data_IF_209945790257
#
_entry.id   IF_209945790257
#
_cell.length_a   1.000
_cell.length_b   1.000
_cell.length_c   1.000
_cell.angle_alpha   90.00
_cell.angle_beta   90.00
_cell.angle_gamma   90.00
#
_symmetry.space_group_name_H-M   'P 1'
#
loop_
_entity.id
_entity.type
_entity.pdbx_description
1 polymer ?
#
# COMPACT_ATOMS: atom_id res chain seq x y z
N UNK A 1 -26.91 12.39 35.76
CA UNK A 1 -25.97 12.97 34.72
C UNK A 1 -24.33 13.32 35.02
N UNK A 2 -23.34 13.01 34.80
CA UNK A 2 -22.33 12.82 34.57
C UNK A 2 -21.75 14.07 33.69
N UNK A 3 -21.41 15.53 34.68
CA UNK A 3 -20.75 16.21 33.13
C UNK A 3 -19.64 16.04 33.19
N UNK A 4 -19.04 15.96 31.92
CA UNK A 4 -17.70 15.98 31.17
C UNK A 4 -17.23 17.52 31.84
N UNK A 5 -16.33 17.09 32.84
CA UNK A 5 -15.77 18.42 33.17
C UNK A 5 -14.20 18.54 32.09
N UNK A 6 -14.06 19.62 31.60
CA UNK A 6 -13.05 20.10 30.94
C UNK A 6 -11.67 21.28 31.77
N UNK A 7 -11.39 20.91 32.37
CA UNK A 7 -10.51 21.53 33.07
C UNK A 7 -9.24 22.11 31.97
N UNK A 8 -9.56 23.66 32.23
CA UNK A 8 -8.23 24.66 31.39
C UNK A 8 -7.52 25.71 32.18
N UNK A 9 -6.40 25.45 32.37
CA UNK A 9 -5.78 25.88 33.38
C UNK A 9 -5.18 27.30 32.86
N UNK A 10 -5.93 28.08 33.59
CA UNK A 10 -5.61 29.90 33.39
C UNK A 10 -4.29 30.13 32.97
N UNK A 11 -3.24 29.79 32.43
CA UNK A 11 -1.90 30.00 32.48
C UNK A 11 -1.31 29.55 31.28
N UNK A 12 -0.85 30.10 30.35
CA UNK A 12 0.24 30.03 29.42
C UNK A 12 0.85 28.48 28.92
N UNK A 13 -0.22 27.38 28.71
CA UNK A 13 0.38 25.85 28.93
C UNK A 13 -0.06 25.01 27.71
N UNK A 14 0.04 24.44 26.95
CA UNK A 14 -1.04 23.87 26.02
C UNK A 14 -2.08 23.25 26.69
N UNK A 15 -3.60 23.28 26.40
CA UNK A 15 -4.35 22.78 27.42
C UNK A 15 -4.34 21.36 26.68
N UNK A 16 -3.87 20.32 27.17
CA UNK A 16 -3.92 18.83 26.98
C UNK A 16 -5.19 18.09 27.63
N UNK A 17 -6.26 17.50 26.78
CA UNK A 17 -7.31 17.21 26.92
C UNK A 17 -7.24 15.91 27.56
N UNK A 18 -7.21 15.70 28.76
CA UNK A 18 -7.32 14.58 29.59
C UNK A 18 -9.00 14.12 29.55
N UNK A 19 -9.15 13.07 29.23
CA UNK A 19 -10.00 12.07 29.21
C UNK A 19 -9.43 11.12 30.09
N UNK A 20 -10.13 11.24 31.35
CA UNK A 20 -10.17 9.94 32.29
C UNK A 20 -11.44 9.08 32.06
N UNK A 21 -11.24 7.94 32.14
CA UNK A 21 -12.23 6.55 31.83
C UNK A 21 -12.27 6.45 33.69
N UNK A 22 -13.90 5.76 34.62
CA UNK A 22 -13.87 5.64 35.20
C UNK A 22 -13.03 4.42 36.07
N UNK A 23 -13.86 4.58 37.19
CA UNK A 23 -13.25 3.26 38.72
C UNK A 23 -12.90 1.84 38.47
N UNK A 24 -12.25 1.68 37.19
CA UNK A 24 -11.63 0.51 37.85
C UNK A 24 -12.48 -1.07 37.49
N UNK A 25 -13.71 -1.06 37.53
CA UNK A 25 -14.66 -1.97 36.66
C UNK A 25 -14.95 -2.21 35.58
N UNK A 26 -15.32 -1.33 34.41
CA UNK A 26 -15.34 -1.26 33.43
C UNK A 26 -14.74 0.12 32.40
N UNK A 27 -13.85 -0.79 31.94
CA UNK A 27 -13.17 0.23 30.77
C UNK A 27 -14.16 0.72 29.32
N UNK A 28 -14.78 2.30 29.32
CA UNK A 28 -15.17 2.56 28.39
C UNK A 28 -14.24 2.79 27.54
N UNK A 29 -14.39 2.22 26.52
CA UNK A 29 -13.65 2.09 25.07
C UNK A 29 -14.15 3.26 24.49
N UNK A 30 -13.44 4.50 23.90
CA UNK A 30 -13.68 6.01 24.13
C UNK A 30 -14.03 5.81 22.28
N UNK A 31 -13.00 4.99 21.50
CA UNK A 31 -13.34 4.64 20.43
C UNK A 31 -13.88 3.36 19.48
N UNK A 32 -14.69 3.15 19.71
CA UNK A 32 -15.25 1.85 19.11
C UNK A 32 -15.90 2.08 17.30
N UNK A 33 -14.50 1.52 16.65
CA UNK A 33 -15.60 1.24 15.35
C UNK A 33 -16.30 0.19 15.04
N UNK A 34 -17.27 1.51 14.35
CA UNK A 34 -18.66 0.66 14.45
C UNK A 34 -18.33 -0.91 13.21
N UNK A 35 -18.35 -1.97 13.17
CA UNK A 35 -18.42 -2.82 12.50
C UNK A 35 -17.72 -3.11 11.51
N UNK A 36 -16.20 -3.01 11.67
CA UNK A 36 -15.60 -3.61 10.64
C UNK A 36 -14.39 -4.13 11.63
N UNK A 37 -13.36 -5.49 11.72
CA UNK A 37 -12.56 -5.92 12.58
C UNK A 37 -11.36 -5.18 12.24
N UNK A 38 -10.49 -3.96 12.66
CA UNK A 38 -9.36 -3.85 12.57
C UNK A 38 -9.26 -2.81 14.01
N UNK A 39 -8.68 -3.19 15.17
CA UNK A 39 -8.86 -2.59 16.40
C UNK A 39 -8.01 -0.70 16.14
N UNK A 40 -8.97 -0.02 16.46
CA UNK A 40 -7.72 1.55 16.84
C UNK A 40 -7.05 1.60 17.82
N UNK A 41 -5.81 1.16 17.91
CA UNK A 41 -5.07 1.47 18.85
C UNK A 41 -4.48 2.98 18.81
N UNK A 42 -4.69 3.67 20.43
CA UNK A 42 -4.03 4.62 20.50
C UNK A 42 -2.77 4.29 21.54
N UNK A 43 -1.61 4.11 20.28
CA UNK A 43 -0.15 3.92 20.84
C UNK A 43 0.53 5.45 20.91
N UNK A 44 0.90 5.62 22.14
CA UNK A 44 1.54 6.61 22.44
C UNK A 44 3.01 6.21 22.35
N UNK A 45 3.79 6.77 21.61
CA UNK A 45 5.45 7.29 21.27
C UNK A 45 5.98 7.88 22.60
N UNK A 46 6.72 7.70 23.34
CA UNK A 46 7.39 7.95 24.32
C UNK A 46 8.51 9.68 24.00
N UNK A 47 8.11 9.96 22.64
CA UNK A 47 9.01 11.43 22.15
C UNK A 47 8.05 12.28 22.11
N UNK A 48 7.42 13.03 22.78
CA UNK A 48 6.52 14.59 22.69
C UNK A 48 5.77 14.61 21.57
N UNK A 49 5.53 13.90 21.20
CA UNK A 49 3.73 14.20 20.08
C UNK A 49 2.98 13.32 20.53
N UNK A 50 1.92 13.58 20.92
CA UNK A 50 0.57 12.86 20.58
C UNK A 50 0.39 12.26 18.91
N UNK A 51 0.14 11.42 18.50
CA UNK A 51 -0.08 11.00 16.75
C UNK A 51 -1.15 10.13 17.51
N UNK A 52 -2.25 10.62 16.70
CA UNK A 52 -3.73 9.61 16.71
C UNK A 52 -3.08 8.85 15.00
N UNK A 53 -2.99 7.10 15.27
CA UNK A 53 -3.66 6.86 13.86
C UNK A 53 -4.38 6.14 13.77
N UNK A 54 -5.36 6.45 12.46
CA UNK A 54 -6.93 6.02 12.09
C UNK A 54 -6.46 5.31 10.82
N UNK A 55 -6.43 4.20 11.07
CA UNK A 55 -6.43 3.13 9.64
C UNK A 55 -7.85 3.41 8.76
N UNK A 56 -7.46 4.14 7.86
CA UNK A 56 -8.64 4.80 7.14
C UNK A 56 -8.36 4.23 5.73
N UNK A 57 -9.08 3.22 5.60
CA UNK A 57 -9.16 3.28 4.08
C UNK A 57 -10.01 4.17 3.23
N UNK A 58 -9.00 5.07 2.22
CA UNK A 58 -9.68 6.13 2.09
C UNK A 58 -9.84 5.96 0.69
N UNK A 59 -11.38 5.83 0.41
CA UNK A 59 -12.37 6.24 -0.92
C UNK A 59 -12.55 7.75 -1.34
N UNK A 60 -11.35 8.48 -1.75
CA UNK A 60 -11.58 9.69 -2.32
C UNK A 60 -10.15 10.62 -1.18
N UNK A 61 -10.19 12.23 -1.28
CA UNK A 61 -9.11 12.57 -0.93
C UNK A 61 -9.77 13.51 0.33
N UNK A 62 -10.07 12.83 1.55
CA UNK A 62 -10.78 13.36 2.87
C UNK A 62 -9.75 14.33 3.30
N UNK A 63 -10.80 15.86 3.01
CA UNK A 63 -10.21 16.52 3.80
C UNK A 63 -10.32 16.57 5.12
N UNK A 64 -10.68 15.64 6.15
CA UNK A 64 -10.71 15.36 7.36
C UNK A 64 -10.27 14.71 7.65
N UNK A 65 -9.11 14.25 9.01
CA UNK A 65 -8.13 13.31 9.30
C UNK A 65 -9.29 12.35 10.43
N UNK A 66 -9.75 13.42 10.97
CA UNK A 66 -10.99 12.73 11.76
C UNK A 66 -12.11 13.76 11.66
N UNK A 67 -13.17 13.01 11.67
CA UNK A 67 -14.84 13.87 11.37
C UNK A 67 -15.34 13.36 12.75
N UNK A 68 -15.74 14.33 13.62
CA UNK A 68 -16.34 14.16 15.06
C UNK A 68 -18.16 14.57 14.26
N UNK A 69 -18.06 13.15 14.06
CA UNK A 69 -20.19 13.79 14.13
C UNK A 69 -20.87 13.37 14.87
N UNK A 70 -22.08 14.06 15.33
CA UNK A 70 -22.93 13.38 16.28
C UNK A 70 -23.93 13.34 15.17
N UNK A 71 -25.34 12.10 15.69
CA UNK A 71 -26.22 12.08 14.75
C UNK A 71 -27.74 13.63 14.56
N UNK A 72 -27.65 14.43 15.42
CA UNK A 72 -28.53 15.67 15.51
C UNK A 72 -27.69 16.78 15.12
N UNK A 73 -26.36 16.83 14.74
CA UNK A 73 -25.55 18.11 14.53
C UNK A 73 -24.61 17.99 13.42
N UNK A 74 -24.23 17.07 12.80
CA UNK A 74 -23.28 16.60 11.47
C UNK A 74 -21.99 16.53 11.79
N UNK A 75 -20.91 17.29 10.90
CA UNK A 75 -19.82 17.02 11.51
C UNK A 75 -19.15 18.54 12.25
N UNK A 76 -19.03 18.23 13.69
CA UNK A 76 -18.93 19.25 14.27
C UNK A 76 -17.30 19.99 14.74
N UNK A 77 -15.97 19.17 14.23
CA UNK A 77 -14.55 19.42 13.68
C UNK A 77 -13.99 18.72 13.13
N UNK A 78 -13.51 19.53 11.87
CA UNK A 78 -12.39 19.24 10.97
C UNK A 78 -11.09 19.37 11.38
N UNK A 79 -10.23 18.85 11.93
CA UNK A 79 -8.85 19.13 11.86
C UNK A 79 -7.96 19.27 10.37
N UNK A 80 -7.91 20.56 10.12
CA UNK A 80 -7.38 20.59 8.40
C UNK A 80 -5.88 21.08 9.29
N UNK A 81 -5.29 20.10 9.03
CA UNK A 81 -3.76 19.99 8.46
C UNK A 81 -3.24 21.01 7.41
N UNK A 82 -2.56 21.74 8.32
CA UNK A 82 -2.03 23.06 7.64
C UNK A 82 -0.80 22.72 7.13
N UNK A 83 -0.70 21.57 6.58
CA UNK A 83 0.63 20.56 6.42
C UNK A 83 0.24 19.91 5.50
N UNK A 84 1.19 19.12 4.45
CA UNK A 84 0.87 18.22 3.18
C UNK A 84 1.35 17.05 4.02
N UNK A 85 -0.28 16.64 3.68
CA UNK A 85 -0.37 14.94 4.17
C UNK A 85 0.50 14.16 3.89
N UNK A 86 1.31 13.51 4.65
CA UNK A 86 2.29 12.56 3.60
C UNK A 86 1.37 10.70 4.13
N UNK A 87 0.61 10.49 3.44
CA UNK A 87 0.33 9.09 3.54
C UNK A 87 0.97 8.43 2.57
N UNK A 88 1.22 7.36 3.20
CA UNK A 88 2.23 6.13 2.29
C UNK A 88 0.79 5.27 1.86
N UNK A 89 0.63 6.19 0.60
CA UNK A 89 -0.25 5.59 -0.03
C UNK A 89 0.18 4.00 -0.40
N UNK A 90 -0.02 2.54 0.05
CA UNK A 90 0.13 1.34 0.17
C UNK A 90 -0.63 1.32 -1.42
N UNK A 91 -0.46 0.02 -1.97
CA UNK A 91 -0.93 -0.63 -3.22
C UNK A 91 -2.58 -0.18 -3.25
N UNK A 92 -3.37 0.47 -4.02
CA UNK A 92 -4.74 1.00 -4.25
C UNK A 92 -5.51 -0.35 -4.76
N UNK A 93 -5.31 -1.61 -4.46
CA UNK A 93 -5.89 -3.17 -5.17
C UNK A 93 -7.43 -2.90 -5.15
N UNK A 94 -8.46 -2.93 -6.38
CA UNK A 94 -10.06 -2.86 -6.41
C UNK A 94 -10.25 -4.25 -6.19
N UNK A 95 -10.95 -4.95 -5.44
CA UNK A 95 -11.20 -6.30 -5.48
C UNK A 95 -11.69 -6.73 -7.08
N UNK A 96 -11.53 -8.25 -7.80
CA UNK A 96 -12.14 -8.44 -9.17
C UNK A 96 -12.71 -9.73 -8.51
N UNK A 97 -13.75 -9.10 -8.47
CA UNK A 97 -15.05 -10.50 -7.92
C UNK A 97 -15.49 -11.46 -8.62
N UNK A 98 -15.17 -11.53 -9.53
CA UNK A 98 -15.59 -12.56 -10.77
C UNK A 98 -14.67 -12.10 -12.08
N UNK A 99 -14.76 -13.66 -12.38
CA UNK A 99 -14.29 -13.85 -13.78
C UNK A 99 -12.44 -14.14 -14.26
N UNK A 100 -11.96 -14.91 -15.33
CA UNK A 100 -10.94 -14.68 -15.38
C UNK A 100 -10.01 -13.50 -15.37
N UNK A 101 -8.56 -13.91 -14.94
CA UNK A 101 -7.76 -12.55 -14.29
C UNK A 101 -7.42 -11.58 -15.86
N UNK A 102 -7.12 -10.49 -15.94
CA UNK A 102 -6.25 -9.88 -17.04
C UNK A 102 -5.03 -10.66 -17.46
N UNK A 103 -4.95 -10.64 -18.56
CA UNK A 103 -3.58 -11.33 -19.24
C UNK A 103 -2.95 -10.36 -20.49
N UNK A 104 -1.90 -10.42 -20.51
CA UNK A 104 -0.54 -9.58 -21.32
C UNK A 104 0.13 -10.03 -21.92
N UNK A 105 0.52 -10.62 -22.85
CA UNK A 105 2.24 -10.86 -23.63
C UNK A 105 3.00 -10.12 -23.37
N UNK A 106 3.72 -9.79 -22.84
CA UNK A 106 4.98 -8.83 -22.82
C UNK A 106 5.64 -9.30 -23.68
N UNK A 107 6.67 -7.51 -24.10
CA UNK A 107 7.67 -7.78 -25.16
C UNK A 107 8.96 -7.55 -24.26
N UNK A 108 9.84 -8.37 -24.33
CA UNK A 108 11.71 -8.44 -23.45
C UNK A 108 11.75 -6.67 -24.17
N UNK A 109 12.40 -6.13 -23.33
CA UNK A 109 12.91 -4.74 -23.39
C UNK A 109 11.65 -3.73 -23.73
N UNK A 110 10.44 -4.19 -23.49
CA UNK A 110 9.53 -2.84 -23.75
C UNK A 110 8.24 -2.44 -22.75
N UNK A 111 8.46 -1.45 -22.09
CA UNK A 111 7.61 -1.29 -21.10
C UNK A 111 6.20 -1.46 -21.78
N UNK A 112 5.04 -2.10 -20.73
CA UNK A 112 3.75 -2.43 -20.67
C UNK A 112 3.32 -1.69 -19.20
N UNK A 113 2.42 -0.49 -19.80
CA UNK A 113 1.34 -0.28 -18.82
C UNK A 113 0.23 -1.23 -18.77
N UNK A 114 0.19 -2.09 -17.05
CA UNK A 114 -0.89 -3.00 -17.04
C UNK A 114 -1.99 -2.72 -16.58
N UNK A 115 -2.31 -1.30 -15.93
CA UNK A 115 -3.21 -0.48 -15.58
C UNK A 115 -3.34 0.30 -15.57
N UNK A 116 -4.26 1.77 -15.85
CA UNK A 116 -4.62 2.80 -15.55
C UNK A 116 -5.20 3.27 -14.07
N UNK A 117 -6.19 2.44 -14.06
CA UNK A 117 -7.38 2.47 -13.01
C UNK A 117 -6.81 2.30 -11.61
N UNK A 118 -6.04 0.81 -11.36
CA UNK A 118 -6.02 0.76 -10.18
C UNK A 118 -4.56 0.03 -10.11
N UNK A 119 -4.01 0.27 -8.39
CA UNK A 119 -2.74 -0.78 -8.80
C UNK A 119 -2.93 -2.10 -8.97
N UNK A 120 -1.94 -2.75 -9.20
CA UNK A 120 -2.51 -4.08 -9.64
C UNK A 120 -1.35 -5.17 -9.17
N UNK A 121 -1.24 -6.91 -8.96
CA UNK A 121 0.47 -7.52 -8.92
C UNK A 121 0.32 -8.65 -9.85
N UNK A 122 1.43 -7.99 -10.82
CA UNK A 122 1.79 -9.14 -12.05
C UNK A 122 2.54 -10.16 -11.28
N UNK A 123 1.91 -11.24 -12.38
CA UNK A 123 2.71 -12.63 -12.35
C UNK A 123 2.98 -12.98 -13.86
N UNK A 124 4.36 -13.42 -13.93
CA UNK A 124 4.83 -13.13 -14.92
C UNK A 124 6.00 -14.67 -14.91
N UNK A 125 5.42 -15.59 -15.51
CA UNK A 125 6.21 -17.17 -15.78
C UNK A 125 7.28 -16.72 -16.56
N UNK A 126 8.42 -17.23 -16.23
CA UNK A 126 9.67 -16.78 -17.06
C UNK A 126 10.54 -18.57 -17.04
N UNK A 127 10.43 -18.91 -18.06
CA UNK A 127 11.38 -20.08 -18.24
C UNK A 127 13.16 -19.23 -18.67
N UNK A 128 13.62 -20.30 -17.66
CA UNK A 128 15.22 -19.90 -17.87
C UNK A 128 15.91 -21.13 -18.70
N UNK A 129 16.90 -21.44 -19.48
CA UNK A 129 17.68 -21.88 -20.43
C UNK A 129 18.59 -22.07 -20.40
N UNK A 130 19.76 -22.04 -19.39
CA UNK A 130 21.33 -21.56 -19.45
C UNK A 130 21.74 -22.68 -19.50
N UNK A 131 22.74 -22.65 -20.43
CA UNK A 131 23.65 -23.55 -20.88
C UNK A 131 24.90 -23.94 -20.30
N UNK A 132 25.88 -24.32 -21.22
CA UNK A 132 27.28 -24.82 -20.37
C UNK A 132 28.34 -23.68 -20.33
N UNK A 133 27.70 -22.40 -20.53
CA UNK A 133 28.34 -21.27 -20.66
C UNK A 133 27.99 -20.08 -20.76
N UNK A 134 26.36 -20.48 -20.72
CA UNK A 134 25.60 -18.84 -20.40
C UNK A 134 24.79 -19.27 -19.23
N UNK A 135 24.53 -17.93 -18.76
CA UNK A 135 23.78 -17.55 -18.02
C UNK A 135 22.19 -17.01 -18.35
N UNK A 136 21.38 -17.32 -18.18
CA UNK A 136 19.69 -16.87 -18.06
C UNK A 136 19.20 -16.02 -17.20
N UNK A 137 18.83 -14.57 -17.31
CA UNK A 137 18.14 -13.38 -16.87
C UNK A 137 17.53 -12.89 -16.76
N UNK A 138 16.49 -12.19 -16.10
CA UNK A 138 15.21 -11.64 -16.08
C UNK A 138 15.58 -10.44 -15.77
N UNK A 139 16.04 -9.11 -16.29
CA UNK A 139 15.85 -7.81 -15.88
C UNK A 139 14.33 -7.38 -14.85
N UNK A 140 14.35 -6.60 -14.26
CA UNK A 140 12.47 -6.05 -13.72
C UNK A 140 13.16 -4.68 -13.16
N UNK A 141 12.17 -3.82 -14.10
CA UNK A 141 12.50 -2.02 -14.22
C UNK A 141 10.63 -1.72 -14.08
N UNK A 142 10.25 -0.61 -13.45
CA UNK A 142 9.18 -0.07 -13.18
C UNK A 142 9.59 1.49 -13.43
N UNK A 143 8.20 2.17 -14.40
CA UNK A 143 8.68 3.59 -14.65
C UNK A 143 7.56 4.19 -14.58
N UNK A 144 7.20 5.38 -14.06
CA UNK A 144 5.97 5.97 -14.13
C UNK A 144 5.81 7.45 -15.45
N UNK A 145 6.70 6.97 -16.13
CA UNK A 145 6.74 7.63 -16.82
C UNK A 145 7.45 7.17 -18.82
N UNK A 146 7.53 5.70 -18.75
CA UNK A 146 8.10 5.04 -20.07
C UNK A 146 9.16 5.46 -20.65
N UNK A 147 10.06 5.85 -19.73
CA UNK A 147 11.08 6.77 -20.39
C UNK A 147 12.24 6.29 -19.57
N UNK A 148 12.01 7.01 -18.40
CA UNK A 148 13.26 6.43 -17.26
C UNK A 148 13.03 5.12 -16.23
N UNK A 149 13.65 4.35 -16.39
CA UNK A 149 13.32 2.87 -15.95
C UNK A 149 14.63 3.25 -14.52
N UNK A 150 13.61 2.59 -13.27
CA UNK A 150 14.52 1.98 -12.22
C UNK A 150 14.60 0.25 -12.17
N UNK A 151 15.29 -0.30 -12.14
CA UNK A 151 15.66 -1.47 -12.09
C UNK A 151 15.48 -1.86 -10.17
N UNK A 152 14.15 -2.96 -9.96
CA UNK A 152 14.31 -3.52 -9.08
C UNK A 152 14.90 -4.64 -8.55
N UNK A 153 15.01 -5.30 -9.73
CA UNK A 153 15.78 -7.08 -9.72
C UNK A 153 16.31 -7.17 -10.51
N UNK A 154 17.61 -8.07 -10.81
CA UNK A 154 18.10 -9.24 -11.55
C UNK A 154 17.52 -11.01 -10.88
N UNK A 155 16.76 -11.62 -11.42
CA UNK A 155 16.58 -12.76 -10.98
C UNK A 155 18.01 -13.54 -12.52
N UNK A 156 18.92 -14.23 -11.87
CA UNK A 156 19.63 -14.84 -12.97
C UNK A 156 19.74 -16.06 -12.45
N UNK A 157 19.91 -17.53 -13.27
CA UNK A 157 20.20 -18.53 -13.17
C UNK A 157 21.53 -18.55 -13.78
N UNK A 158 22.23 -19.12 -12.88
CA UNK A 158 23.83 -19.23 -13.03
C UNK A 158 24.10 -20.12 -14.33
N UNK A 159 24.96 -20.63 -14.65
CA UNK A 159 25.85 -21.38 -15.66
C UNK A 159 25.29 -22.79 -15.37
N UNK A 160 24.93 -24.06 -16.29
CA UNK A 160 24.74 -24.52 -16.41
C UNK A 160 22.92 -25.70 -16.50
N UNK A 161 23.73 -26.31 -17.15
CA UNK A 161 22.30 -27.02 -17.85
C UNK A 161 21.43 -27.89 -16.58
N UNK A 162 21.96 -27.68 -15.26
CA UNK A 162 20.69 -27.93 -14.37
C UNK A 162 19.43 -27.43 -14.12
N UNK A 163 19.39 -26.04 -14.63
CA UNK A 163 18.50 -25.23 -14.33
C UNK A 163 17.93 -24.60 -16.11
N UNK A 164 18.39 -25.75 -16.50
CA UNK A 164 17.36 -25.46 -18.06
C UNK A 164 16.30 -26.01 -18.15
N UNK A 165 15.72 -25.35 -18.41
CA UNK A 165 13.87 -25.17 -18.60
C UNK A 165 12.89 -24.95 -16.96
N UNK A 166 14.13 -24.53 -16.15
CA UNK A 166 13.48 -23.93 -14.77
C UNK A 166 12.75 -22.58 -15.03
N UNK A 167 11.59 -22.50 -14.53
CA UNK A 167 10.34 -21.88 -14.61
C UNK A 167 10.18 -21.15 -13.34
N UNK A 168 10.29 -19.76 -13.16
CA UNK A 168 10.23 -19.10 -11.92
C UNK A 168 8.88 -17.76 -12.19
N UNK A 169 8.37 -17.51 -11.14
CA UNK A 169 7.30 -16.75 -11.13
C UNK A 169 7.82 -15.24 -10.64
N UNK A 170 7.97 -14.44 -12.13
CA UNK A 170 8.27 -12.81 -11.37
C UNK A 170 7.59 -12.26 -10.63
N UNK A 171 7.17 -11.63 -9.65
CA UNK A 171 5.78 -11.10 -9.22
C UNK A 171 6.37 -9.65 -8.36
N UNK A 172 5.58 -8.77 -9.37
CA UNK A 172 5.85 -7.39 -9.11
C UNK A 172 4.79 -6.79 -9.24
N UNK A 173 4.53 -5.80 -8.40
CA UNK A 173 3.03 -4.72 -7.25
C UNK A 173 3.38 -3.41 -8.98
N UNK A 174 2.65 -3.06 -9.48
CA UNK A 174 2.83 -2.15 -10.46
C UNK A 174 1.52 -1.49 -10.22
N UNK A 175 1.54 -0.15 -9.76
CA UNK A 175 1.22 1.42 -9.34
C UNK A 175 0.20 1.56 -10.59
N UNK A 176 -0.45 1.72 -10.30
CA UNK A 176 -1.88 2.29 -11.47
C UNK A 176 -1.18 3.58 -12.51
N UNK A 177 -0.90 3.53 -13.49
CA UNK A 177 0.03 4.36 -14.65
C UNK A 177 0.81 4.28 -14.89
N UNK A 178 1.88 3.10 -14.04
CA UNK A 178 2.87 3.26 -14.25
C UNK A 178 3.37 1.05 -15.09
N UNK A 179 4.77 1.92 -15.96
CA UNK A 179 4.72 0.70 -16.79
C UNK A 179 6.05 -0.14 -16.52
N UNK A 180 5.12 -1.32 -16.11
CA UNK A 180 6.00 -2.15 -16.26
C UNK A 180 7.59 -2.99 -17.47
N UNK A 181 8.64 -3.07 -17.28
CA UNK A 181 9.73 -3.54 -18.36
C UNK A 181 10.34 -4.86 -17.83
N UNK A 182 10.12 -6.11 -18.04
CA UNK A 182 11.13 -7.40 -17.85
C UNK A 182 11.76 -7.18 -19.44
N UNK A 183 13.35 -7.12 -18.94
CA UNK A 183 14.20 -7.95 -19.94
C UNK A 183 14.83 -8.87 -19.77
N UNK A 184 14.44 -10.28 -20.62
CA UNK A 184 15.14 -11.41 -20.29
C UNK A 184 16.41 -11.09 -21.59
N UNK A 185 17.25 -11.82 -21.25
CA UNK A 185 18.51 -12.49 -22.43
C UNK A 185 17.95 -13.34 -23.25
N UNK A 186 18.63 -13.41 -24.66
CA UNK A 186 18.50 -14.73 -25.45
C UNK A 186 18.32 -15.96 -24.13
N UNK A 187 18.82 -16.22 -23.49
CA UNK A 187 18.79 -17.88 -23.02
C UNK A 187 17.20 -17.77 -21.97
N UNK A 188 16.36 -16.96 -21.71
CA UNK A 188 15.18 -16.56 -21.08
C UNK A 188 14.02 -16.24 -21.78
N UNK A 189 12.96 -16.69 -21.91
CA UNK A 189 11.83 -16.74 -22.55
C UNK A 189 10.59 -16.49 -21.74
N UNK A 190 9.73 -14.96 -21.73
CA UNK A 190 8.71 -14.66 -21.14
C UNK A 190 7.51 -15.15 -21.05
N UNK A 191 6.56 -16.13 -20.48
CA UNK A 191 5.37 -16.27 -20.33
C UNK A 191 4.24 -15.22 -20.93
N UNK A 192 2.80 -15.80 -20.69
CA UNK A 192 2.03 -14.84 -20.86
C UNK A 192 1.80 -13.80 -19.33
N UNK A 193 1.92 -12.66 -19.36
CA UNK A 193 1.89 -12.41 -17.43
C UNK A 193 0.40 -12.27 -17.34
N UNK A 194 -0.03 -12.38 -16.17
CA UNK A 194 -1.58 -12.34 -15.36
C UNK A 194 -1.14 -11.44 -14.63
N UNK A 195 -2.19 -10.45 -14.14
CA UNK A 195 -2.53 -9.42 -13.28
C UNK A 195 -4.07 -8.53 -12.53
N UNK A 196 -3.88 -8.77 -11.28
CA UNK A 196 -4.75 -8.48 -10.64
C UNK A 196 -4.68 -7.40 -9.63
#
# INVERSE_FOLDING_TARGET
MVALEVDGAAGSSNDVLFVKTGDGDSALEVFQTNGDAAGTYVYSHRNDNPALYVDAQAVAPATDLVTVADAAHGSVAGVSAAGVLYTNRGLKTNAITSGALPTVALVSGTGTQLSTARDVVSHTPVTFNPGVATTATCTVALSPDNVTYSTLAVVTKPVGTVFDGEIDDIVVPVPAGWYLKLTVNAQAVLGTTTYH
#
